data_IF_267898680425
#
_entry.id   IF_267898680425
#
_cell.length_a   1.000
_cell.length_b   1.000
_cell.length_c   1.000
_cell.angle_alpha   90.00
_cell.angle_beta   90.00
_cell.angle_gamma   90.00
#
_symmetry.space_group_name_H-M   'P 1'
#
loop_
_entity.id
_entity.type
_entity.pdbx_description
1 polymer ?
#
# COMPACT_ATOMS: atom_id res chain seq x y z
N UNK A 1 7.74 31.24 11.17
CA UNK A 1 6.94 30.31 11.47
C UNK A 1 7.60 29.02 10.91
N UNK A 2 8.07 28.40 11.92
CA UNK A 2 8.89 26.77 11.78
C UNK A 2 7.52 25.71 10.73
N UNK A 3 8.05 25.42 9.50
CA UNK A 3 7.13 24.80 8.91
C UNK A 3 7.60 23.17 9.78
N UNK A 4 6.59 22.71 10.09
CA UNK A 4 6.64 21.68 10.36
C UNK A 4 6.93 20.25 9.62
N UNK A 5 8.16 20.38 9.20
CA UNK A 5 8.72 19.36 8.74
C UNK A 5 8.85 18.26 9.32
N UNK A 6 7.86 17.21 8.88
CA UNK A 6 7.71 15.58 9.44
C UNK A 6 8.75 14.76 9.19
N UNK A 7 9.43 14.58 10.02
CA UNK A 7 10.80 13.69 9.89
C UNK A 7 10.22 12.55 9.23
N UNK A 8 11.77 11.73 9.00
CA UNK A 8 10.74 10.37 8.28
C UNK A 8 10.46 9.41 9.44
N UNK A 9 11.32 9.44 10.94
CA UNK A 9 11.07 8.85 12.27
C UNK A 9 9.10 8.90 12.79
N UNK A 10 8.71 10.25 12.17
CA UNK A 10 7.37 10.57 12.60
C UNK A 10 6.31 10.03 11.77
N UNK A 11 6.80 9.21 10.45
CA UNK A 11 5.66 8.62 9.41
C UNK A 11 5.74 7.11 9.91
N UNK A 12 4.13 6.95 9.52
CA UNK A 12 3.84 5.51 9.08
C UNK A 12 4.84 4.53 8.87
N UNK A 13 4.98 3.50 9.25
CA UNK A 13 6.06 2.65 8.96
C UNK A 13 5.41 1.15 9.91
N UNK A 14 5.40 0.52 8.73
CA UNK A 14 5.00 -1.19 9.01
C UNK A 14 5.51 -1.88 8.03
N UNK A 15 6.08 -3.20 8.80
CA UNK A 15 6.69 -4.19 8.39
C UNK A 15 6.57 -5.70 8.63
N UNK A 16 6.95 -6.34 7.71
CA UNK A 16 6.81 -7.90 7.47
C UNK A 16 7.43 -8.79 7.20
N UNK A 17 7.49 -10.04 7.64
CA UNK A 17 8.75 -11.20 7.51
C UNK A 17 7.82 -12.09 6.78
N UNK A 18 7.89 -12.06 5.33
CA UNK A 18 7.89 -13.26 4.39
C UNK A 18 8.16 -14.61 4.69
N UNK A 19 7.83 -15.80 4.98
CA UNK A 19 8.49 -16.82 4.07
C UNK A 19 8.46 -17.46 2.93
N UNK A 20 8.61 -16.54 1.97
CA UNK A 20 9.02 -16.05 0.40
C UNK A 20 10.12 -15.54 -0.16
N UNK A 21 10.90 -15.86 -0.99
CA UNK A 21 11.77 -15.22 -1.84
C UNK A 21 11.15 -13.79 -2.27
N UNK A 22 12.03 -12.81 -2.44
CA UNK A 22 11.78 -11.57 -2.93
C UNK A 22 10.87 -11.38 -4.24
N UNK A 23 10.82 -12.37 -5.41
CA UNK A 23 10.49 -12.41 -6.21
C UNK A 23 8.55 -12.66 -6.07
N UNK A 24 8.35 -13.26 -5.60
CA UNK A 24 7.16 -13.99 -5.05
C UNK A 24 6.53 -12.65 -4.34
N UNK A 25 7.20 -11.76 -3.43
CA UNK A 25 6.53 -10.62 -2.47
C UNK A 25 6.43 -9.85 -3.36
N UNK A 26 7.44 -9.49 -4.06
CA UNK A 26 7.12 -8.65 -5.58
C UNK A 26 6.15 -8.79 -6.27
N UNK A 27 6.10 -9.78 -6.90
CA UNK A 27 4.87 -10.46 -7.65
C UNK A 27 3.52 -10.43 -7.19
N UNK A 28 3.69 -10.42 -5.96
CA UNK A 28 1.97 -9.93 -5.15
C UNK A 28 1.43 -8.69 -5.19
N UNK A 29 2.77 -7.81 -5.00
CA UNK A 29 2.54 -6.57 -4.73
C UNK A 29 2.40 -5.81 -5.95
N UNK A 30 3.15 -6.24 -6.66
CA UNK A 30 2.80 -5.67 -8.23
C UNK A 30 2.18 -6.22 -9.76
N UNK A 31 1.47 -7.09 -9.22
CA UNK A 31 0.13 -7.79 -10.34
C UNK A 31 -1.02 -7.70 -9.56
N UNK A 32 -1.78 -6.08 -10.47
CA UNK A 32 -3.33 -6.58 -9.87
C UNK A 32 -4.11 -7.46 -10.06
N UNK A 33 -3.91 -8.63 -10.72
CA UNK A 33 -4.28 -10.10 -10.12
C UNK A 33 -4.12 -10.62 -8.66
N UNK A 34 -3.16 -10.40 -8.25
CA UNK A 34 -2.66 -10.80 -6.90
C UNK A 34 -3.05 -9.08 -6.08
N UNK A 35 -2.95 -8.03 -6.30
CA UNK A 35 -3.06 -7.21 -5.51
C UNK A 35 -4.72 -7.01 -4.42
N UNK A 36 -5.66 -7.28 -6.15
CA UNK A 36 -7.18 -7.32 -5.68
C UNK A 36 -7.44 -8.84 -4.83
N UNK A 37 -6.40 -9.33 -4.32
CA UNK A 37 -7.19 -10.60 -2.99
C UNK A 37 -6.57 -9.60 -1.75
N UNK A 38 -5.42 -8.82 -1.83
CA UNK A 38 -5.06 -8.42 -0.44
C UNK A 38 -5.43 -7.04 -0.21
N UNK A 39 -5.59 -6.18 -1.06
CA UNK A 39 -5.97 -4.63 -1.30
C UNK A 39 -7.25 -4.41 -0.03
N UNK A 40 -7.05 -3.31 1.08
CA UNK A 40 -8.22 -3.42 1.75
C UNK A 40 -8.05 -4.03 2.97
N UNK A 41 -8.45 -3.71 4.55
CA UNK A 41 -8.63 -4.12 5.78
C UNK A 41 -9.67 -5.67 5.29
N UNK A 42 -9.17 -5.87 6.49
CA UNK A 42 -9.93 -7.29 6.86
C UNK A 42 -11.39 -6.98 6.61
N UNK A 43 -12.16 -7.94 6.02
CA UNK A 43 -13.57 -8.16 5.48
C UNK A 43 -13.88 -7.45 4.52
N UNK A 44 -12.91 -6.16 3.77
CA UNK A 44 -12.93 -5.63 2.96
C UNK A 44 -12.75 -6.57 1.31
N UNK A 45 -13.10 -5.88 0.11
CA UNK A 45 -12.76 -6.58 -0.95
C UNK A 45 -12.18 -5.54 -2.01
N UNK A 46 -11.68 -6.12 -2.68
CA UNK A 46 -11.28 -4.88 -4.18
C UNK A 46 -11.67 -5.45 -5.26
N UNK A 47 -12.49 -4.19 -5.42
CA UNK A 47 -13.24 -5.08 -6.59
C UNK A 47 -12.49 -4.69 -8.14
N UNK A 48 -11.66 -3.90 -8.24
CA UNK A 48 -11.05 -3.22 -9.30
C UNK A 48 -9.15 -2.94 -8.68
N UNK A 49 -8.54 -3.27 -9.67
CA UNK A 49 -6.88 -2.61 -9.50
C UNK A 49 -6.79 -2.84 -11.34
N UNK A 50 -5.89 -1.28 -11.29
CA UNK A 50 -5.58 -1.35 -12.76
C UNK A 50 -4.09 -0.69 -12.49
N UNK A 51 -3.57 -1.16 -12.81
CA UNK A 51 -1.68 -0.60 -12.91
C UNK A 51 -0.92 -0.67 -14.09
N UNK A 52 -0.50 0.37 -14.07
CA UNK A 52 0.71 0.73 -15.58
C UNK A 52 2.29 1.04 -14.62
N UNK A 53 2.48 -0.76 -14.11
CA UNK A 53 3.77 -0.62 -13.47
C UNK A 53 4.78 -0.04 -13.81
N UNK A 54 5.45 0.99 -14.04
CA UNK A 54 6.64 1.56 -14.61
C UNK A 54 6.49 3.31 -13.86
N UNK A 55 7.90 3.12 -14.08
CA UNK A 55 8.20 4.67 -13.49
C UNK A 55 7.44 5.58 -14.77
N UNK A 56 6.70 6.49 -14.02
CA UNK A 56 5.75 7.66 -14.82
C UNK A 56 4.66 7.12 -15.44
N UNK A 57 4.32 5.35 -14.70
CA UNK A 57 2.83 5.02 -14.69
C UNK A 57 1.89 5.33 -13.75
N UNK A 58 0.55 5.02 -13.74
CA UNK A 58 -0.62 5.22 -12.91
C UNK A 58 -0.74 4.14 -12.12
N UNK A 59 -1.69 3.98 -10.87
CA UNK A 59 -2.28 3.11 -10.76
C UNK A 59 -3.85 3.65 -10.24
N UNK A 60 -4.53 2.62 -10.18
CA UNK A 60 -6.01 3.02 -9.53
C UNK A 60 -6.60 1.77 -9.34
N UNK A 61 -7.10 2.10 -7.88
CA UNK A 61 -7.34 0.39 -6.96
C UNK A 61 -9.05 1.10 -6.51
N UNK A 62 -9.75 0.24 -6.16
CA UNK A 62 -11.09 0.15 -5.61
C UNK A 62 -11.03 -0.47 -4.26
N UNK A 63 -11.22 -0.14 -2.98
CA UNK A 63 -11.47 -1.34 -2.19
C UNK A 63 -13.61 -0.83 -1.33
N UNK A 64 -13.64 -2.44 -1.44
CA UNK A 64 -15.50 -2.31 -1.24
C UNK A 64 -14.98 -2.74 0.44
N UNK A 65 -16.13 -1.37 1.77
CA UNK A 65 -16.14 -2.14 2.66
C UNK A 65 -17.60 -3.10 2.67
N UNK A 66 -17.38 -3.83 3.96
CA UNK A 66 -18.92 -4.81 4.52
C UNK A 66 -19.81 -3.91 3.59
N UNK A 67 -20.33 -3.08 4.40
CA UNK A 67 -21.71 -2.19 3.91
C UNK A 67 -21.83 -1.84 2.49
N UNK A 68 -20.84 -2.04 1.66
CA UNK A 68 -20.96 -1.56 0.52
C UNK A 68 -20.25 0.11 0.09
N UNK A 69 -20.03 0.35 1.10
CA UNK A 69 -19.09 1.79 0.27
C UNK A 69 -17.86 1.46 -0.37
N UNK A 70 -17.30 1.84 -1.13
CA UNK A 70 -16.38 2.34 -2.01
C UNK A 70 -15.20 3.39 -1.75
N UNK A 71 -14.03 2.76 -1.47
CA UNK A 71 -12.94 3.80 -1.74
C UNK A 71 -11.80 3.50 -2.51
N UNK A 72 -11.36 4.81 -3.13
CA UNK A 72 -10.81 4.47 -4.53
C UNK A 72 -9.66 5.29 -4.08
N UNK A 73 -8.74 4.54 -4.60
CA UNK A 73 -6.96 5.11 -4.04
C UNK A 73 -6.65 5.41 -5.93
N UNK A 74 -5.42 6.31 -6.36
CA UNK A 74 -4.90 6.22 -7.30
C UNK A 74 -3.61 7.33 -6.90
N UNK A 75 -2.37 6.74 -8.10
CA UNK A 75 -1.20 7.58 -7.72
C UNK A 75 -0.63 7.20 -9.04
N UNK A 76 0.58 7.77 -9.17
CA UNK A 76 1.83 7.65 -9.53
C UNK A 76 2.92 6.54 -9.24
N UNK A 77 3.97 6.05 -10.00
CA UNK A 77 5.30 5.24 -9.72
C UNK A 77 6.10 6.35 -10.03
N UNK A 78 7.27 6.62 -9.16
CA UNK A 78 8.22 7.48 -9.66
C UNK A 78 9.55 6.64 -9.42
N UNK A 79 9.79 5.56 -8.89
CA UNK A 79 10.77 5.01 -9.14
C UNK A 79 10.89 3.19 -8.43
N UNK A 80 11.32 2.66 -9.29
CA UNK A 80 11.02 0.92 -9.31
C UNK A 80 12.69 0.84 -9.30
N UNK A 81 12.91 0.23 -8.41
CA UNK A 81 14.00 -0.98 -8.12
C UNK A 81 14.09 -2.40 -8.54
N UNK A 82 13.89 -3.12 -9.56
CA UNK A 82 13.95 -4.58 -9.63
C UNK A 82 14.05 -5.43 -8.56
N UNK A 83 12.68 -5.55 -7.83
CA UNK A 83 12.83 -6.82 -6.31
C UNK A 83 13.29 -6.00 -5.39
N UNK A 84 13.47 -4.49 -5.00
CA UNK A 84 14.59 -3.86 -4.16
C UNK A 84 13.60 -2.83 -3.87
N UNK A 85 12.57 -1.96 -4.39
CA UNK A 85 12.37 -0.68 -3.53
C UNK A 85 11.29 -0.27 -5.19
N UNK A 86 9.86 0.28 -4.49
CA UNK A 86 9.19 1.08 -5.38
C UNK A 86 8.89 2.34 -4.06
N UNK A 87 9.20 3.48 -4.80
CA UNK A 87 8.63 4.87 -4.58
C UNK A 87 7.41 5.52 -5.43
N UNK A 88 6.39 5.77 -4.55
CA UNK A 88 4.87 5.94 -5.33
C UNK A 88 4.61 7.09 -4.86
N UNK A 89 3.66 8.33 -4.80
CA UNK A 89 2.22 8.62 -4.79
C UNK A 89 1.01 7.47 -4.41
N UNK A 90 0.15 8.27 -3.68
CA UNK A 90 -0.89 7.63 -3.74
C UNK A 90 -2.20 8.58 -2.98
N UNK A 91 -3.25 9.16 -3.58
CA UNK A 91 -4.09 9.80 -3.06
C UNK A 91 -5.34 9.64 -3.24
N UNK A 92 -6.55 9.47 -2.21
CA UNK A 92 -7.99 9.65 -2.86
C UNK A 92 -8.12 10.31 -4.00
N UNK A 93 -9.56 9.22 -4.98
CA UNK A 93 -9.71 9.25 -6.12
C UNK A 93 -10.78 9.30 -6.43
N UNK A 94 -11.28 9.41 -7.56
CA UNK A 94 -13.04 9.33 -8.04
C UNK A 94 -13.04 8.30 -8.34
N UNK A 95 -13.71 7.50 -9.60
CA UNK A 95 -13.42 6.20 -10.30
C UNK A 95 -13.01 6.68 -11.28
N UNK A 96 -12.57 7.90 -11.86
CA UNK A 96 -11.60 7.94 -13.06
C UNK A 96 -9.75 8.17 -12.76
N UNK A 97 -9.91 8.19 -11.20
CA UNK A 97 -8.48 8.45 -10.90
C UNK A 97 -8.03 9.96 -10.29
N UNK A 98 -9.10 11.11 -10.26
CA UNK A 98 -9.33 12.47 -10.69
C UNK A 98 -8.95 12.35 -8.97
N UNK A 99 -7.84 13.29 -8.48
CA UNK A 99 -7.42 13.31 -6.63
C UNK A 99 -9.09 14.11 -5.93
N UNK A 100 -9.33 13.58 -5.29
CA UNK A 100 -10.77 14.18 -4.17
C UNK A 100 -9.80 14.70 -2.91
N UNK A 101 -11.07 15.25 -2.02
CA UNK A 101 -10.58 15.49 -0.94
C UNK A 101 -10.56 14.28 0.22
N UNK A 102 -9.85 13.57 1.14
CA UNK A 102 -10.34 12.71 2.35
C UNK A 102 -11.54 12.58 2.56
N UNK A 103 -12.22 14.06 2.91
CA UNK A 103 -13.78 14.14 3.25
C UNK A 103 -14.54 13.50 2.81
N UNK A 104 -14.27 13.39 1.59
CA UNK A 104 -15.32 12.98 0.83
C UNK A 104 -15.33 11.58 0.85
N UNK A 105 -14.73 11.18 1.56
CA UNK A 105 -14.78 9.58 2.09
C UNK A 105 -15.25 9.35 3.62
N UNK A 106 -15.49 10.69 4.36
CA UNK A 106 -15.24 10.36 5.54
C UNK A 106 -13.78 10.64 6.49
N UNK A 107 -12.92 11.04 5.86
CA UNK A 107 -11.47 10.72 6.54
C UNK A 107 -11.68 12.13 7.05
N UNK A 108 -11.38 12.16 8.47
CA UNK A 108 -11.04 13.82 8.46
C UNK A 108 -9.35 14.33 8.54
N UNK A 109 -8.41 13.09 8.12
CA UNK A 109 -6.87 13.74 8.35
C UNK A 109 -6.41 13.52 7.40
N UNK A 110 -5.35 14.56 6.73
CA UNK A 110 -4.52 14.24 5.29
C UNK A 110 -3.12 13.98 5.37
N UNK A 111 -3.30 13.23 3.95
CA UNK A 111 -1.52 12.98 3.85
C UNK A 111 -0.69 13.93 4.34
N UNK A 112 0.57 13.47 4.57
CA UNK A 112 1.40 14.44 4.60
C UNK A 112 1.85 15.15 3.45
N UNK A 113 1.88 16.52 3.16
CA UNK A 113 2.02 16.81 1.43
C UNK A 113 3.37 17.05 0.64
N UNK A 114 3.64 16.19 -0.31
CA UNK A 114 4.55 16.27 -0.73
C UNK A 114 5.55 15.22 -0.31
N UNK A 115 4.87 14.15 0.46
CA UNK A 115 5.38 12.60 0.62
C UNK A 115 5.07 11.53 0.33
N UNK A 116 6.05 10.89 -0.56
CA UNK A 116 5.59 9.75 -1.18
C UNK A 116 5.60 8.42 -0.16
N UNK A 117 4.88 7.58 -0.99
CA UNK A 117 4.91 6.14 0.34
C UNK A 117 6.47 5.05 -0.63
N UNK A 118 6.95 4.83 0.55
CA UNK A 118 8.31 3.96 0.00
C UNK A 118 7.56 2.49 0.56
N UNK A 119 8.12 1.20 -0.79
CA UNK A 119 8.38 -0.10 -0.14
C UNK A 119 9.40 -0.15 -0.49
N UNK A 120 9.59 -1.42 0.67
CA UNK A 120 11.59 -1.97 0.15
C UNK A 120 11.44 -3.98 0.51
N UNK A 121 11.59 -4.09 -0.23
CA UNK A 121 11.86 -5.49 -0.22
C UNK A 121 13.65 -6.05 0.32
N UNK A 122 13.52 -6.40 1.12
CA UNK A 122 14.74 -6.88 1.62
C UNK A 122 14.83 -8.54 1.86
N UNK A 123 15.70 -8.60 1.13
CA UNK A 123 16.05 -10.74 1.06
C UNK A 123 17.17 -11.13 2.45
N UNK A 124 15.97 -11.19 3.22
CA UNK A 124 17.06 -12.19 4.06
C UNK A 124 17.98 -13.49 4.82
N UNK A 125 18.03 -14.07 3.37
CA UNK A 125 18.27 -14.78 3.29
C UNK A 125 17.53 -15.85 3.68
N UNK A 126 17.80 -17.33 3.16
CA UNK A 126 16.81 -18.64 3.99
C UNK A 126 15.91 -18.62 3.15
N UNK A 127 15.38 -17.76 2.09
CA UNK A 127 14.12 -17.72 1.20
C UNK A 127 12.91 -16.74 2.09
N UNK A 128 13.24 -16.20 2.96
CA UNK A 128 12.86 -14.68 3.81
C UNK A 128 12.78 -13.68 3.14
N UNK A 129 11.93 -12.66 3.29
CA UNK A 129 11.95 -11.22 2.39
C UNK A 129 10.90 -10.87 3.90
N UNK A 130 11.89 -9.44 4.17
CA UNK A 130 11.13 -7.96 4.97
C UNK A 130 10.77 -7.04 4.08
N UNK A 131 9.28 -7.05 3.98
CA UNK A 131 8.83 -6.24 3.37
C UNK A 131 8.85 -4.66 4.36
N UNK A 132 9.12 -3.47 4.15
CA UNK A 132 8.76 -2.36 5.02
C UNK A 132 7.96 -1.52 4.16
N UNK A 133 7.03 -0.96 4.55
CA UNK A 133 5.93 -0.18 3.85
C UNK A 133 6.48 1.38 4.48
N UNK A 134 6.74 2.68 3.81
CA UNK A 134 6.67 4.19 4.76
C UNK A 134 5.60 4.64 4.24
N UNK A 135 4.17 4.95 4.85
CA UNK A 135 3.24 5.91 4.07
C UNK A 135 3.34 7.17 3.93
N UNK A 136 2.81 7.63 3.49
CA UNK A 136 2.58 9.33 3.46
C UNK A 136 1.52 10.28 4.60
N UNK A 137 1.73 9.50 5.90
CA UNK A 137 1.04 10.35 6.50
C UNK A 137 2.02 9.42 7.96
N UNK A 138 1.59 10.72 9.12
CA UNK A 138 2.27 10.47 10.14
C UNK A 138 1.69 9.43 11.02
N UNK A 139 2.78 8.89 11.91
CA UNK A 139 2.45 7.37 12.96
C UNK A 139 1.25 7.70 13.70
N UNK A 140 0.83 8.70 14.12
CA UNK A 140 0.03 9.39 15.01
C UNK A 140 -1.13 9.26 14.75
N UNK A 141 -1.69 9.88 13.41
CA UNK A 141 -2.58 10.12 12.49
C UNK A 141 -3.40 8.51 12.07
N UNK A 142 -2.23 7.59 11.56
CA UNK A 142 -2.42 6.05 11.12
C UNK A 142 -2.81 5.76 12.34
N UNK A 143 -2.53 5.64 13.58
CA UNK A 143 -2.91 4.98 14.97
C UNK A 143 -4.73 5.32 15.02
N UNK A 144 -4.74 6.95 15.13
CA UNK A 144 -6.00 7.36 15.70
C UNK A 144 -7.09 6.77 14.56
N UNK A 145 -6.98 6.67 13.09
CA UNK A 145 -7.35 6.59 12.11
C UNK A 145 -7.84 5.02 11.92
N UNK A 146 -7.32 3.90 12.66
CA UNK A 146 -7.19 2.71 12.48
C UNK A 146 -6.50 2.57 10.93
N UNK A 147 -5.67 3.56 10.23
CA UNK A 147 -4.82 2.64 9.04
C UNK A 147 -3.66 1.88 9.93
N UNK A 148 -3.10 2.34 10.68
CA UNK A 148 -1.84 1.17 10.80
C UNK A 148 -2.54 -0.43 10.72
N UNK A 149 -3.66 -0.30 11.63
CA UNK A 149 -4.12 -1.67 12.19
C UNK A 149 -4.70 -2.68 10.65
N UNK A 150 -5.32 -1.68 9.53
CA UNK A 150 -5.55 -2.09 8.30
C UNK A 150 -4.89 -2.39 7.79
N UNK A 151 -3.84 -1.62 8.01
CA UNK A 151 -2.10 -2.27 7.29
C UNK A 151 -1.96 -3.74 7.60
N UNK A 152 -1.69 -3.64 8.83
CA UNK A 152 -2.00 -4.89 9.50
C UNK A 152 -2.34 -5.99 8.84
N UNK A 153 -3.88 -5.75 8.73
CA UNK A 153 -4.74 -6.29 8.02
C UNK A 153 -4.98 -6.96 6.84
N UNK A 154 -4.31 -5.93 5.69
CA UNK A 154 -3.55 -6.40 4.75
C UNK A 154 -2.70 -6.90 4.15
N UNK A 155 -1.91 -6.72 5.46
CA UNK A 155 -0.41 -7.65 5.15
C UNK A 155 -0.97 -9.29 5.75
N UNK A 156 -1.47 -9.32 6.42
CA UNK A 156 -2.09 -10.66 6.56
C UNK A 156 -2.94 -11.18 5.43
N UNK A 157 -3.60 -10.40 4.54
CA UNK A 157 -4.04 -10.92 3.05
C UNK A 157 -3.16 -11.31 2.45
N UNK A 158 -2.04 -10.70 2.60
CA UNK A 158 -0.70 -10.58 1.60
C UNK A 158 0.29 -11.85 1.91
N UNK A 159 0.00 -11.96 3.21
CA UNK A 159 0.83 -12.92 3.51
C UNK A 159 -0.10 -14.74 3.06
N UNK A 160 -1.31 -14.96 2.77
CA UNK A 160 -1.64 -15.41 2.61
C UNK A 160 -1.45 -15.65 0.80
N UNK A 161 -1.60 -14.71 0.16
CA UNK A 161 -1.31 -14.83 -1.25
C UNK A 161 0.29 -15.42 -1.34
N UNK A 162 0.85 -14.75 -0.65
CA UNK A 162 2.51 -15.39 -0.88
C UNK A 162 2.66 -16.79 -0.91
N UNK A 163 1.95 -17.20 0.73
CA UNK A 163 1.89 -18.73 0.75
C UNK A 163 1.20 -19.67 -0.40
N UNK A 164 0.23 -18.76 -0.99
CA UNK A 164 -0.37 -19.79 -2.36
C UNK A 164 0.60 -19.84 -3.03
N UNK A 165 1.59 -18.52 -3.87
CA UNK A 165 2.38 -18.58 -4.61
C UNK A 165 3.53 -19.47 -4.38
N UNK A 166 3.84 -19.80 -3.17
CA UNK A 166 5.11 -20.95 -2.85
C UNK A 166 4.67 -22.05 -3.15
N UNK A 167 3.39 -22.27 -3.21
CA UNK A 167 2.89 -23.62 -2.90
C UNK A 167 2.60 -24.40 -4.20
N UNK A 168 2.66 -22.96 -5.07
CA UNK A 168 2.24 -23.16 -6.53
C UNK A 168 2.90 -23.74 -7.62
N UNK A 169 4.73 -23.77 -7.11
CA UNK A 169 5.48 -23.78 -7.87
C UNK A 169 5.93 -25.45 -7.73
#
# INVERSE_FOLDING_TARGET
MTKNTVNEKERMVVTRVFDAPRALVWKAWTDPKYVMQWWGPKDFTAPFCEMDFRVGGKFLCCMRAPDGQEFWNAGEYHEIVLHEKIVSSMYFSDPEGNKVEPAQYGIEHEAIDGAYDVTTFEDLGNGQTKLTFIGNETMQNAIESGQLEGWAEQLDKLAAVVAGLVQAK
#
